data_IF_532742196607
#
_entry.id   IF_532742196607
#
_cell.length_a   1.000
_cell.length_b   1.000
_cell.length_c   1.000
_cell.angle_alpha   90.00
_cell.angle_beta   90.00
_cell.angle_gamma   90.00
#
_symmetry.space_group_name_H-M   'P 1'
#
loop_
_entity.id
_entity.type
_entity.pdbx_description
1 polymer ?
#
# COMPACT_ATOMS: atom_id res chain seq x y z
N UNK A 1 3.07 -53.08 4.47
CA UNK A 1 3.00 -51.71 4.74
C UNK A 1 1.58 -51.25 5.14
N UNK A 2 2.56 -50.41 6.23
CA UNK A 2 1.73 -49.25 6.60
C UNK A 2 1.86 -48.32 6.67
N UNK A 3 0.64 -47.49 5.81
CA UNK A 3 0.70 -46.19 5.08
C UNK A 3 0.71 -45.50 6.68
N UNK A 4 1.35 -44.61 7.25
CA UNK A 4 1.56 -43.91 8.28
C UNK A 4 0.38 -42.68 7.58
N UNK A 5 -0.94 -42.61 8.50
CA UNK A 5 -1.35 -41.57 8.13
C UNK A 5 -1.54 -40.45 9.42
N UNK A 6 -1.12 -39.24 9.65
CA UNK A 6 -1.45 -38.21 10.54
C UNK A 6 -0.44 -36.79 10.54
N UNK A 7 -0.56 -36.18 9.51
CA UNK A 7 0.00 -35.00 10.07
C UNK A 7 -1.19 -34.73 11.21
N UNK A 8 -0.51 -34.49 12.52
CA UNK A 8 -1.45 -34.46 13.39
C UNK A 8 -2.50 -32.95 13.64
N UNK A 9 -3.96 -33.02 13.08
CA UNK A 9 -4.93 -32.14 12.69
C UNK A 9 -4.70 -30.53 13.10
N UNK A 10 -3.94 -30.62 14.67
CA UNK A 10 -3.30 -29.28 15.23
C UNK A 10 -2.27 -28.42 14.37
N UNK A 11 -1.99 -28.58 13.78
CA UNK A 11 -0.60 -28.09 13.07
C UNK A 11 -1.06 -26.75 12.07
N UNK A 12 -2.21 -27.22 11.41
CA UNK A 12 -2.64 -26.30 10.65
C UNK A 12 -4.01 -25.32 10.89
N UNK A 13 -4.00 -25.58 12.75
CA UNK A 13 -5.10 -24.80 13.08
C UNK A 13 -4.99 -23.28 13.65
N UNK A 14 -3.05 -23.71 13.87
CA UNK A 14 -2.35 -22.27 14.33
C UNK A 14 -2.32 -21.32 13.30
N UNK A 15 -1.64 -21.50 12.12
CA UNK A 15 -1.87 -20.29 10.73
C UNK A 15 -3.06 -19.69 10.24
N UNK A 16 -3.96 -20.81 10.32
CA UNK A 16 -5.50 -20.60 9.72
C UNK A 16 -5.87 -19.43 11.57
N UNK A 17 -5.95 -20.08 12.23
CA UNK A 17 -6.24 -19.13 13.70
C UNK A 17 -5.91 -17.55 13.64
N UNK A 18 -4.62 -17.61 13.07
CA UNK A 18 -3.65 -15.98 13.42
C UNK A 18 -4.54 -15.52 11.99
N UNK A 19 -4.48 -16.12 10.85
CA UNK A 19 -5.17 -15.25 9.72
C UNK A 19 -6.83 -14.97 10.10
N UNK A 20 -7.30 -15.47 11.12
CA UNK A 20 -8.85 -15.65 11.43
C UNK A 20 -8.67 -14.16 11.87
N UNK A 21 -7.88 -14.20 12.93
CA UNK A 21 -7.44 -13.11 14.05
C UNK A 21 -6.82 -11.55 13.42
N UNK A 22 -6.56 -11.74 12.36
CA UNK A 22 -5.90 -10.53 11.45
C UNK A 22 -6.94 -9.83 10.72
N UNK A 23 -7.96 -11.04 10.24
CA UNK A 23 -9.25 -10.44 9.38
C UNK A 23 -10.30 -9.99 10.42
N UNK A 24 -10.49 -10.61 12.03
CA UNK A 24 -11.08 -9.79 12.56
C UNK A 24 -10.93 -8.41 13.19
N UNK A 25 -9.36 -8.17 13.60
CA UNK A 25 -9.17 -6.98 13.94
C UNK A 25 -9.23 -6.11 12.76
N UNK A 26 -9.00 -6.30 11.66
CA UNK A 26 -9.57 -5.88 10.06
C UNK A 26 -10.82 -5.48 10.09
N UNK A 27 -11.98 -6.18 10.38
CA UNK A 27 -13.36 -6.04 10.52
C UNK A 27 -13.78 -5.25 11.53
N UNK A 28 -13.63 -5.65 12.68
CA UNK A 28 -13.74 -4.48 13.83
C UNK A 28 -12.88 -3.04 13.99
N UNK A 29 -11.66 -2.69 13.34
CA UNK A 29 -11.80 -1.44 13.02
C UNK A 29 -12.48 -1.06 11.93
N UNK A 30 -12.76 -1.82 10.64
CA UNK A 30 -13.35 -1.09 9.84
C UNK A 30 -15.18 -0.95 9.97
N UNK A 31 -15.79 -1.60 11.35
CA UNK A 31 -17.49 -1.49 12.14
C UNK A 31 -17.54 -0.34 12.62
N UNK A 32 -16.45 0.33 13.51
CA UNK A 32 -16.30 1.41 14.40
C UNK A 32 -17.12 2.43 13.77
N UNK A 33 -18.12 2.70 14.38
CA UNK A 33 -18.84 4.06 14.19
C UNK A 33 -18.11 5.08 14.43
N UNK A 34 -18.09 6.23 13.28
CA UNK A 34 -17.15 7.49 13.80
C UNK A 34 -17.95 8.24 14.66
N UNK A 35 -16.97 8.17 15.33
CA UNK A 35 -17.69 9.21 17.02
C UNK A 35 -18.44 10.41 16.34
N UNK A 36 -19.41 10.14 16.52
CA UNK A 36 -20.39 11.43 16.64
C UNK A 36 -20.11 12.37 17.48
N UNK A 37 -19.27 13.64 17.18
CA UNK A 37 -19.14 14.83 17.91
C UNK A 37 -20.12 15.37 18.28
N UNK A 38 -20.64 15.12 19.84
CA UNK A 38 -21.55 15.73 19.94
C UNK A 38 -21.61 17.42 19.96
N UNK A 39 -22.56 18.16 19.56
CA UNK A 39 -22.50 19.58 19.36
C UNK A 39 -22.25 19.83 20.69
N UNK A 40 -20.87 20.32 21.55
CA UNK A 40 -20.82 21.02 22.42
C UNK A 40 -22.00 21.91 22.72
N UNK A 41 -22.35 22.24 24.08
CA UNK A 41 -23.75 23.49 24.15
C UNK A 41 -22.76 24.60 23.66
N UNK A 42 -23.66 25.37 22.81
CA UNK A 42 -23.14 27.31 22.73
C UNK A 42 -23.28 27.44 24.19
N UNK A 43 -22.66 27.90 24.87
CA UNK A 43 -22.43 29.20 25.47
C UNK A 43 -22.92 30.59 25.29
N UNK A 44 -24.12 30.89 25.03
CA UNK A 44 -24.27 32.44 24.40
C UNK A 44 -23.90 33.10 25.56
N UNK A 45 -23.03 34.15 24.99
CA UNK A 45 -22.03 34.92 25.55
C UNK A 45 -23.04 36.53 25.03
N UNK A 46 -24.08 37.04 25.22
CA UNK A 46 -24.77 38.38 24.72
C UNK A 46 -23.64 39.31 24.41
N UNK A 47 -24.09 40.07 23.28
CA UNK A 47 -23.61 41.56 22.93
C UNK A 47 -23.56 42.38 23.86
N UNK A 48 -22.88 43.73 23.99
CA UNK A 48 -23.69 44.77 23.88
C UNK A 48 -23.27 45.97 22.52
N UNK A 49 -24.23 46.07 22.13
CA UNK A 49 -24.42 47.56 21.30
C UNK A 49 -23.67 48.92 21.30
N UNK A 50 -22.97 49.48 20.78
CA UNK A 50 -23.11 50.99 20.55
C UNK A 50 -21.92 51.77 19.07
N UNK A 51 -22.41 51.53 17.74
CA UNK A 51 -22.29 52.95 17.53
C UNK A 51 -21.29 53.69 17.22
N UNK A 52 -20.91 53.78 15.54
CA UNK A 52 -21.12 55.06 14.88
C UNK A 52 -19.76 54.85 14.59
N UNK A 53 -19.00 55.80 13.41
CA UNK A 53 -19.91 56.76 12.36
C UNK A 53 -18.51 57.20 11.36
N UNK A 54 -18.69 57.55 9.83
CA UNK A 54 -18.41 58.19 8.64
C UNK A 54 -17.03 58.27 8.33
N UNK A 55 -16.01 57.53 7.63
CA UNK A 55 -16.11 58.19 5.77
C UNK A 55 -14.52 59.56 5.91
N UNK A 56 -14.07 59.49 4.57
CA UNK A 56 -12.95 60.18 3.95
C UNK A 56 -11.79 58.97 3.57
N UNK A 57 -11.61 58.63 2.38
CA UNK A 57 -11.23 59.13 0.73
C UNK A 57 -10.28 59.50 1.13
N UNK A 58 -8.97 59.19 0.11
CA UNK A 58 -8.43 60.11 -0.40
C UNK A 58 -6.84 59.40 -1.33
N UNK A 59 -6.90 59.27 -2.76
CA UNK A 59 -5.61 58.61 -3.56
C UNK A 59 -5.09 60.09 -3.56
N UNK A 60 -3.69 60.32 -4.40
CA UNK A 60 -3.15 59.60 -4.94
C UNK A 60 -1.11 60.00 -4.80
N UNK A 61 -0.82 59.06 -4.74
CA UNK A 61 1.24 59.18 -5.13
C UNK A 61 2.06 60.73 -5.09
N UNK A 62 3.10 60.27 -4.56
CA UNK A 62 4.10 60.92 -5.17
C UNK A 62 5.86 59.44 -4.69
N UNK A 63 6.69 60.26 -5.55
CA UNK A 63 7.97 59.55 -5.47
C UNK A 63 8.93 59.71 -4.57
N UNK A 64 9.66 58.88 -4.19
CA UNK A 64 11.06 58.78 -3.25
C UNK A 64 11.90 57.92 -3.04
N UNK A 65 13.01 58.71 -3.84
CA UNK A 65 13.85 57.71 -3.79
C UNK A 65 15.15 58.07 -2.31
N UNK A 66 15.09 57.21 -1.36
CA UNK A 66 16.74 57.11 -0.54
C UNK A 66 17.28 55.87 -0.38
N UNK A 67 18.35 55.63 -0.76
CA UNK A 67 19.25 55.12 -0.07
C UNK A 67 19.36 54.43 1.21
N UNK A 68 19.36 53.24 1.88
CA UNK A 68 20.89 52.96 2.93
C UNK A 68 19.73 52.00 3.30
N UNK A 69 20.77 50.98 3.92
CA UNK A 69 20.55 49.61 4.36
C UNK A 69 20.23 49.72 6.21
N UNK A 70 19.43 48.63 6.83
CA UNK A 70 19.48 47.92 7.64
C UNK A 70 18.08 47.33 7.84
N UNK A 71 18.53 45.32 8.50
CA UNK A 71 17.82 44.71 8.76
C UNK A 71 16.41 44.65 8.89
N UNK A 72 15.72 43.55 8.57
CA UNK A 72 14.98 43.59 9.02
C UNK A 72 14.16 41.97 8.21
N UNK A 73 14.85 40.68 9.23
CA UNK A 73 13.88 39.64 9.81
C UNK A 73 13.42 38.79 8.56
N UNK A 74 14.67 38.11 7.88
CA UNK A 74 13.76 37.11 7.60
C UNK A 74 12.45 36.25 7.96
N UNK A 75 11.17 36.73 7.19
CA UNK A 75 9.62 35.79 7.79
C UNK A 75 10.31 34.35 7.50
N UNK A 76 10.24 33.45 8.68
CA UNK A 76 10.43 32.26 8.49
C UNK A 76 9.07 31.77 8.61
N UNK A 77 8.19 32.02 7.53
CA UNK A 77 6.54 31.10 7.55
C UNK A 77 6.95 29.69 7.85
N UNK A 78 6.82 29.16 9.18
CA UNK A 78 6.55 27.55 9.08
C UNK A 78 5.51 26.97 8.93
N UNK A 79 5.16 26.51 7.33
CA UNK A 79 3.92 25.84 6.97
C UNK A 79 4.03 24.65 7.26
N UNK A 80 3.10 24.27 8.58
CA UNK A 80 2.37 22.78 8.75
C UNK A 80 1.57 21.71 8.18
N UNK A 81 1.93 21.65 7.07
CA UNK A 81 1.73 20.77 6.01
C UNK A 81 0.88 19.46 7.08
N UNK A 82 -0.27 18.90 7.31
CA UNK A 82 -0.42 17.77 7.70
C UNK A 82 -1.00 17.27 6.08
N UNK A 83 -1.02 15.99 6.17
CA UNK A 83 -1.25 14.89 4.53
C UNK A 83 -2.73 14.92 5.39
N UNK A 84 -3.62 14.55 4.16
CA UNK A 84 -5.10 14.44 4.37
C UNK A 84 -5.15 12.85 4.74
N UNK A 85 -6.32 12.68 5.80
CA UNK A 85 -6.08 11.08 6.24
C UNK A 85 -6.54 10.00 5.05
N UNK A 86 -7.29 10.67 3.89
CA UNK A 86 -7.39 9.71 2.53
C UNK A 86 -6.36 9.05 2.35
N UNK A 87 -4.65 10.06 2.18
CA UNK A 87 -3.37 9.58 2.16
C UNK A 87 -2.98 8.80 2.55
N UNK A 88 -2.89 9.41 3.40
CA UNK A 88 -2.12 8.40 4.73
C UNK A 88 -3.10 6.85 4.34
N UNK A 89 -4.17 7.17 4.40
CA UNK A 89 -4.59 5.59 4.39
C UNK A 89 -4.53 4.56 3.21
N UNK A 90 -4.67 5.97 1.91
CA UNK A 90 -4.13 4.68 0.94
C UNK A 90 -2.33 4.13 1.04
N UNK A 91 -1.68 5.17 1.81
CA UNK A 91 -0.01 4.97 1.51
C UNK A 91 0.26 3.26 2.59
N UNK A 92 -0.79 3.77 3.19
CA UNK A 92 -0.58 2.38 4.33
C UNK A 92 -0.78 0.95 3.73
N UNK A 93 -1.81 1.42 2.68
CA UNK A 93 -2.45 0.21 2.15
C UNK A 93 -1.69 -0.34 1.11
N UNK A 94 -1.18 0.60 0.55
CA UNK A 94 -0.13 0.09 -0.26
C UNK A 94 1.12 -0.78 0.21
N UNK A 95 1.54 -0.38 0.87
CA UNK A 95 3.07 -0.45 2.09
C UNK A 95 2.75 -2.13 2.15
N UNK A 96 1.30 -2.21 3.07
CA UNK A 96 0.72 -3.60 3.13
C UNK A 96 0.55 -4.70 2.09
N UNK A 97 0.22 -4.17 1.39
CA UNK A 97 0.27 -5.07 -0.32
C UNK A 97 2.02 -5.64 -0.91
N UNK A 98 2.71 -4.31 -0.79
CA UNK A 98 3.65 -4.26 -1.17
C UNK A 98 4.52 -5.65 -0.53
N UNK A 99 4.43 -5.70 1.22
CA UNK A 99 4.74 -6.37 2.31
C UNK A 99 4.60 -8.15 1.69
N UNK A 100 2.98 -7.92 1.56
CA UNK A 100 2.37 -9.58 0.71
C UNK A 100 3.21 -10.24 -0.44
N UNK A 101 3.31 -9.02 -1.22
CA UNK A 101 3.67 -9.47 -2.35
C UNK A 101 5.33 -9.99 -2.57
N UNK A 102 6.32 -9.22 -1.35
CA UNK A 102 6.96 -9.64 -0.91
C UNK A 102 7.53 -11.50 -0.14
N UNK A 103 6.21 -11.37 0.06
CA UNK A 103 6.73 -12.73 0.98
C UNK A 103 6.55 -13.83 0.20
N UNK A 104 5.12 -13.71 -1.16
CA UNK A 104 4.89 -14.24 -2.06
C UNK A 104 5.86 -14.73 -2.60
N UNK A 105 6.50 -13.89 -3.09
CA UNK A 105 7.87 -13.92 -4.22
C UNK A 105 9.28 -14.31 -3.40
N UNK A 106 8.90 -14.79 -1.96
CA UNK A 106 9.39 -15.26 -1.19
C UNK A 106 9.87 -16.91 -1.37
N UNK A 107 8.22 -16.85 -1.32
CA UNK A 107 7.98 -18.22 -0.89
C UNK A 107 8.28 -19.00 -2.66
N UNK A 108 7.30 -17.92 -3.85
CA UNK A 108 8.32 -18.96 -4.87
C UNK A 108 9.78 -19.01 -5.18
N UNK A 109 10.95 -18.28 -4.17
CA UNK A 109 12.11 -18.28 -4.84
C UNK A 109 12.66 -19.60 -3.96
N UNK A 110 11.64 -19.94 -2.78
CA UNK A 110 12.42 -20.83 -1.76
C UNK A 110 11.86 -22.35 -2.56
N UNK A 111 10.55 -21.93 -2.96
CA UNK A 111 9.88 -23.18 -3.36
C UNK A 111 10.83 -23.78 -4.94
N UNK A 112 11.11 -23.06 -5.61
CA UNK A 112 11.90 -23.12 -6.49
C UNK A 112 13.04 -23.84 -6.58
N UNK A 113 13.58 -23.17 -5.45
CA UNK A 113 15.24 -23.93 -5.23
C UNK A 113 15.30 -25.19 -4.76
N UNK A 114 14.00 -25.42 -3.86
CA UNK A 114 13.96 -26.40 -2.98
C UNK A 114 13.54 -27.53 -4.19
N UNK A 115 12.79 -27.54 -4.90
CA UNK A 115 12.69 -27.95 -6.39
C UNK A 115 13.71 -28.64 -7.23
N UNK A 116 14.59 -27.55 -7.17
CA UNK A 116 15.83 -27.74 -8.21
C UNK A 116 17.00 -28.23 -7.37
N UNK A 117 17.14 -28.06 -6.37
CA UNK A 117 17.62 -29.24 -5.03
C UNK A 117 17.39 -30.30 -4.61
N UNK A 118 15.64 -30.77 -5.39
CA UNK A 118 15.63 -31.97 -4.87
C UNK A 118 14.93 -32.67 -3.83
N UNK A 119 14.89 -31.94 -2.64
CA UNK A 119 14.60 -31.61 -1.35
C UNK A 119 12.79 -31.73 -0.94
N UNK A 120 12.28 -31.43 -1.91
CA UNK A 120 10.78 -31.62 -2.14
C UNK A 120 10.10 -32.14 -3.02
N UNK A 121 9.20 -33.15 -3.22
CA UNK A 121 8.38 -34.11 -4.10
C UNK A 121 7.59 -32.82 -5.20
N UNK A 122 7.31 -33.32 -6.24
CA UNK A 122 6.49 -32.68 -7.31
C UNK A 122 5.49 -32.34 -7.13
N UNK A 123 4.44 -33.35 -6.01
CA UNK A 123 3.34 -32.68 -5.90
C UNK A 123 3.20 -31.74 -4.72
N UNK A 124 4.08 -31.97 -3.66
CA UNK A 124 4.25 -30.72 -2.89
C UNK A 124 4.97 -29.14 -3.66
N UNK A 125 5.69 -29.02 -4.40
CA UNK A 125 6.09 -28.11 -5.41
C UNK A 125 4.85 -27.72 -5.70
N UNK A 126 3.68 -28.32 -6.49
CA UNK A 126 2.77 -28.19 -7.37
C UNK A 126 1.67 -27.63 -6.29
N UNK A 127 1.50 -28.10 -5.04
CA UNK A 127 0.35 -27.75 -4.55
C UNK A 127 1.11 -26.66 -3.64
N UNK A 128 2.05 -26.12 -3.75
CA UNK A 128 2.39 -24.85 -2.78
C UNK A 128 2.57 -23.56 -4.30
N UNK A 129 3.15 -24.10 -5.19
CA UNK A 129 2.77 -22.69 -6.15
C UNK A 129 1.34 -22.61 -6.65
N UNK A 130 0.50 -23.55 -6.59
CA UNK A 130 -0.67 -23.13 -6.95
C UNK A 130 -1.28 -22.22 -6.19
N UNK A 131 -1.07 -22.71 -4.65
CA UNK A 131 -1.68 -21.63 -3.37
C UNK A 131 -1.01 -20.48 -3.50
N UNK A 132 0.23 -20.30 -4.00
CA UNK A 132 0.39 -18.74 -4.14
C UNK A 132 0.07 -18.47 -5.04
N UNK A 133 -0.03 -19.06 -6.48
CA UNK A 133 -0.56 -18.44 -7.72
C UNK A 133 -2.23 -17.87 -7.05
N UNK A 134 -2.96 -18.59 -6.48
CA UNK A 134 -4.61 -18.39 -5.68
C UNK A 134 -4.46 -16.95 -5.09
N UNK A 135 -3.48 -17.02 -4.11
CA UNK A 135 -3.22 -15.91 -3.18
C UNK A 135 -2.85 -14.65 -4.00
N UNK A 136 -1.94 -14.70 -5.10
CA UNK A 136 -1.67 -13.28 -5.70
C UNK A 136 -3.00 -13.20 -6.49
N UNK A 137 -3.68 -14.35 -7.17
CA UNK A 137 -5.24 -13.36 -7.89
C UNK A 137 -5.77 -12.85 -6.45
N UNK A 138 -6.13 -13.18 -5.35
CA UNK A 138 -6.65 -12.64 -4.49
C UNK A 138 -5.96 -10.81 -4.33
N UNK A 139 -4.62 -10.93 -4.02
CA UNK A 139 -3.78 -9.70 -3.78
C UNK A 139 -4.04 -9.00 -4.52
N UNK A 140 -4.00 -9.55 -6.42
CA UNK A 140 -4.05 -8.46 -7.41
C UNK A 140 -5.33 -7.65 -7.42
N UNK A 141 -6.52 -8.61 -7.34
CA UNK A 141 -7.32 -7.91 -6.73
C UNK A 141 -7.88 -7.22 -6.06
N UNK A 142 -7.08 -6.87 -4.70
CA UNK A 142 -7.31 -5.95 -3.59
C UNK A 142 -6.47 -4.49 -4.32
N UNK A 143 -5.21 -5.11 -5.18
CA UNK A 143 -4.46 -3.83 -5.90
C UNK A 143 -5.38 -3.03 -6.50
N UNK A 144 -6.03 -3.70 -7.36
CA UNK A 144 -7.08 -3.19 -8.55
C UNK A 144 -8.55 -2.23 -7.32
N UNK A 145 -8.64 -3.03 -6.54
CA UNK A 145 -9.70 -2.09 -5.87
C UNK A 145 -9.40 -1.07 -5.07
N UNK A 146 -8.33 -0.57 -4.81
CA UNK A 146 -8.00 0.89 -4.56
C UNK A 146 -7.97 1.79 -4.85
N UNK A 147 -8.60 3.00 -4.56
CA UNK A 147 -9.10 4.08 -4.65
C UNK A 147 -7.65 4.64 -4.76
N UNK A 148 -6.90 5.42 -5.68
CA UNK A 148 -5.73 6.22 -5.28
C UNK A 148 -6.13 7.63 -5.56
N UNK A 149 -5.66 8.30 -4.74
CA UNK A 149 -5.91 9.93 -4.66
C UNK A 149 -5.09 10.53 -5.80
N UNK A 150 -5.92 11.69 -6.44
CA UNK A 150 -5.31 12.09 -8.09
C UNK A 150 -3.47 12.24 -8.20
N UNK A 151 -3.55 12.68 -7.05
CA UNK A 151 -1.65 13.11 -7.12
C UNK A 151 -0.89 12.00 -7.12
N UNK A 152 -1.17 10.62 -6.38
CA UNK A 152 -0.72 9.40 -6.91
C UNK A 152 -1.23 8.51 -8.03
N UNK A 153 -2.02 8.85 -9.06
CA UNK A 153 -2.72 7.99 -10.10
C UNK A 153 -1.13 7.47 -10.77
N UNK A 154 -0.49 8.00 -11.46
CA UNK A 154 0.93 7.75 -12.13
C UNK A 154 1.60 6.13 -11.46
N UNK A 155 2.00 6.42 -10.00
CA UNK A 155 2.73 5.54 -9.49
C UNK A 155 1.71 4.27 -8.66
N UNK A 156 0.38 4.82 -8.88
CA UNK A 156 -0.75 3.82 -8.83
C UNK A 156 -1.31 2.80 -9.94
N UNK A 157 -0.75 3.36 -11.46
CA UNK A 157 -1.25 2.95 -12.12
C UNK A 157 -0.16 1.56 -12.97
N UNK A 158 1.55 2.39 -12.34
CA UNK A 158 2.50 1.30 -12.07
C UNK A 158 2.35 0.36 -11.21
N UNK A 159 1.88 0.28 -10.26
CA UNK A 159 1.73 -0.76 -9.31
C UNK A 159 0.36 -1.77 -9.84
N UNK A 160 -0.62 -1.17 -10.40
CA UNK A 160 -1.49 -1.83 -11.34
C UNK A 160 -0.98 -3.35 -12.57
N UNK A 161 0.70 -2.04 -13.40
CA UNK A 161 0.74 -3.03 -14.57
C UNK A 161 1.75 -3.76 -13.97
N UNK A 162 2.26 -3.49 -12.83
CA UNK A 162 3.23 -4.74 -12.30
C UNK A 162 2.55 -5.80 -11.30
N UNK A 163 0.96 -5.25 -10.53
CA UNK A 163 0.77 -6.57 -10.14
C UNK A 163 -0.17 -7.33 -11.34
N UNK A 164 -0.60 -6.98 -12.69
CA UNK A 164 -0.87 -8.01 -13.67
C UNK A 164 0.44 -8.51 -14.14
N UNK A 165 1.56 -8.37 -14.15
CA UNK A 165 2.78 -8.69 -14.19
C UNK A 165 3.00 -10.02 -13.32
N UNK A 166 2.92 -9.97 -12.15
CA UNK A 166 2.90 -10.82 -10.89
C UNK A 166 1.69 -11.95 -10.96
N UNK A 167 0.61 -11.66 -11.39
CA UNK A 167 -0.03 -12.92 -11.56
C UNK A 167 -0.36 -13.15 -12.54
N UNK A 168 -0.12 -13.06 -13.54
CA UNK A 168 0.63 -13.79 -15.15
C UNK A 168 1.78 -14.29 -15.17
N UNK A 169 2.69 -13.92 -14.15
CA UNK A 169 3.80 -14.82 -13.84
C UNK A 169 3.75 -16.06 -12.98
N UNK A 170 3.00 -15.78 -11.90
CA UNK A 170 2.59 -16.96 -10.68
C UNK A 170 1.79 -18.17 -11.53
N UNK A 171 1.15 -17.72 -12.58
CA UNK A 171 0.58 -18.52 -13.13
C UNK A 171 1.60 -19.26 -14.05
N UNK A 172 1.99 -18.45 -14.93
CA UNK A 172 3.26 -19.42 -16.12
C UNK A 172 4.03 -20.32 -15.04
N UNK A 173 4.06 -19.66 -13.91
CA UNK A 173 5.10 -20.90 -12.72
C UNK A 173 4.90 -22.18 -12.73
N UNK A 174 3.31 -22.15 -12.55
CA UNK A 174 2.91 -23.62 -12.33
C UNK A 174 2.65 -23.97 -13.53
N UNK A 175 2.11 -23.65 -14.70
CA UNK A 175 1.95 -24.16 -16.06
C UNK A 175 3.81 -24.49 -16.24
N UNK A 176 4.95 -24.03 -16.16
CA UNK A 176 6.04 -24.50 -16.60
C UNK A 176 6.40 -25.07 -15.51
N UNK A 177 6.07 -26.06 -14.27
CA UNK A 177 5.99 -26.72 -13.71
C UNK A 177 5.23 -28.51 -14.09
N UNK A 178 4.15 -27.99 -15.06
CA UNK A 178 3.63 -28.85 -15.74
C UNK A 178 4.07 -29.20 -16.79
N UNK A 179 4.78 -28.34 -17.12
CA UNK A 179 5.46 -28.58 -18.66
C UNK A 179 6.27 -29.83 -19.30
N UNK A 180 6.60 -30.00 -19.87
CA UNK A 180 7.47 -31.18 -20.42
C UNK A 180 8.58 -30.70 -20.45
N UNK A 181 9.10 -29.34 -20.52
CA UNK A 181 10.10 -28.75 -20.98
C UNK A 181 10.86 -28.73 -19.56
N UNK A 182 12.36 -28.71 -19.71
CA UNK A 182 13.73 -28.65 -19.46
C UNK A 182 13.44 -27.67 -17.54
N UNK A 183 12.12 -27.51 -17.39
CA UNK A 183 11.83 -26.23 -16.29
C UNK A 183 12.04 -24.59 -16.71
N UNK A 184 12.53 -24.39 -17.84
CA UNK A 184 12.82 -23.36 -18.27
C UNK A 184 11.84 -21.98 -18.36
N UNK A 185 10.58 -22.85 -18.84
CA UNK A 185 9.54 -22.05 -18.04
C UNK A 185 9.31 -21.08 -17.06
N UNK A 186 8.89 -22.52 -16.04
CA UNK A 186 9.03 -22.63 -14.50
C UNK A 186 10.34 -21.07 -13.85
N UNK A 187 11.47 -21.05 -14.42
CA UNK A 187 12.61 -20.53 -14.07
C UNK A 187 12.66 -19.18 -14.30
N UNK A 188 11.73 -19.14 -15.90
CA UNK A 188 11.77 -17.41 -16.24
C UNK A 188 10.84 -16.91 -15.23
N UNK A 189 9.62 -17.64 -15.50
CA UNK A 189 8.62 -16.96 -15.13
C UNK A 189 8.97 -16.79 -13.49
N UNK A 190 9.40 -17.27 -12.92
CA UNK A 190 9.71 -17.13 -11.01
C UNK A 190 10.92 -16.14 -11.69
N UNK A 191 11.53 -15.26 -12.15
CA UNK A 191 12.38 -14.56 -12.31
C UNK A 191 11.34 -13.19 -12.55
N UNK A 192 10.26 -13.65 -13.61
CA UNK A 192 9.49 -12.38 -14.26
C UNK A 192 8.76 -12.15 -12.75
N UNK A 193 7.98 -12.88 -12.10
CA UNK A 193 7.41 -12.88 -10.25
C UNK A 193 8.51 -11.79 -9.49
N UNK A 194 9.49 -12.06 -9.63
CA UNK A 194 10.89 -11.59 -8.75
C UNK A 194 10.73 -9.86 -9.13
N UNK A 195 10.98 -10.18 -10.46
CA UNK A 195 11.26 -8.58 -11.35
C UNK A 195 9.72 -8.00 -11.31
N UNK A 196 8.60 -8.18 -10.87
CA UNK A 196 7.49 -7.48 -11.14
C UNK A 196 7.08 -7.17 -9.74
N UNK A 197 7.56 -7.79 -8.33
CA UNK A 197 7.47 -7.56 -7.09
C UNK A 197 8.55 -6.77 -6.83
N UNK A 198 9.49 -6.25 -7.47
CA UNK A 198 10.41 -5.23 -6.83
C UNK A 198 10.04 -4.41 -7.89
N UNK A 199 9.64 -3.84 -9.08
CA UNK A 199 8.38 -3.20 -9.64
C UNK A 199 7.47 -2.23 -9.03
N UNK A 200 7.10 -3.20 -8.43
CA UNK A 200 5.91 -2.73 -7.19
C UNK A 200 6.22 -2.29 -6.22
N UNK A 201 7.23 -2.67 -4.90
CA UNK A 201 7.68 -1.92 -3.98
C UNK A 201 8.45 -0.62 -4.48
N UNK A 202 9.12 -0.55 -5.66
CA UNK A 202 9.83 0.90 -6.42
C UNK A 202 8.40 1.89 -6.72
N UNK A 203 7.06 1.15 -7.10
CA UNK A 203 6.00 2.00 -7.67
C UNK A 203 5.79 2.78 -6.24
N UNK A 204 5.50 1.95 -4.95
CA UNK A 204 5.22 2.35 -3.82
C UNK A 204 6.24 3.55 -3.22
N UNK A 205 7.74 3.14 -2.74
CA UNK A 205 8.58 4.43 -2.74
C UNK A 205 8.26 5.13 -3.62
N UNK A 206 7.90 5.43 -5.16
CA UNK A 206 7.62 6.84 -5.70
C UNK A 206 6.94 7.44 -5.49
N UNK A 207 5.34 6.74 -4.90
CA UNK A 207 4.56 6.94 -3.99
C UNK A 207 4.32 7.68 -2.67
N UNK A 208 5.79 7.79 -2.42
CA UNK A 208 6.11 8.33 -0.97
C UNK A 208 7.11 9.38 -1.64
N UNK A 209 7.72 9.38 -2.22
CA UNK A 209 8.89 10.25 -3.04
C UNK A 209 7.90 11.80 -3.30
N UNK A 210 6.56 11.73 -4.15
CA UNK A 210 5.71 12.08 -4.19
C UNK A 210 5.05 12.84 -3.65
N UNK A 211 5.27 12.50 -2.33
CA UNK A 211 4.40 13.11 -1.32
C UNK A 211 5.31 14.46 -0.60
N UNK A 212 6.64 13.63 -0.44
CA UNK A 212 7.66 14.50 0.17
C UNK A 212 8.33 15.93 -0.68
N UNK A 213 8.05 15.97 -2.26
CA UNK A 213 8.28 16.83 -3.19
C UNK A 213 7.11 17.56 -3.19
#
# INVERSE_FOLDING_TARGET
MVVNPDPKPGRWLLPLAVLAMFAFTFMFVRTLPEAEVEPRPVTTVATPTTAGDTTEEETPAEEGEETGEEDSTADTSSTTTTLPPAVISYLSSIEALGEQLTSMASEVREVNSSWEERTITYAETEERLVRVMEDVIVWQDNVVRLNAPSMLAASHQDMLASSTRAAVAATTVVEGLRSSDTGETRRDAAAEFDAAASAFVSAVQRAHTTIGS
#
